data_IF_392604941899
#
_entry.id   IF_392604941899
#
_cell.length_a   1.000
_cell.length_b   1.000
_cell.length_c   1.000
_cell.angle_alpha   90.00
_cell.angle_beta   90.00
_cell.angle_gamma   90.00
#
_symmetry.space_group_name_H-M   'P 1'
#
loop_
_entity.id
_entity.type
_entity.pdbx_description
1 polymer ?
#
# COMPACT_ATOMS: atom_id res chain seq x y z
N UNK A 1 -6.63 2.18 34.38
CA UNK A 1 -6.61 1.87 33.33
C UNK A 1 -6.57 1.61 31.84
N UNK A 2 -7.65 2.19 31.30
CA UNK A 2 -8.29 2.20 29.87
C UNK A 2 -7.55 3.01 29.14
N UNK A 3 -7.45 4.62 29.66
CA UNK A 3 -6.56 5.48 28.99
C UNK A 3 -4.79 5.59 28.98
N UNK A 4 -4.14 4.52 29.68
CA UNK A 4 -2.64 4.35 29.50
C UNK A 4 -2.26 3.51 28.52
N UNK A 5 -3.68 2.15 28.13
CA UNK A 5 -3.46 1.53 27.49
C UNK A 5 -3.46 2.44 25.55
N UNK A 6 -4.20 3.15 25.60
CA UNK A 6 -5.04 4.02 24.25
C UNK A 6 -4.00 4.30 24.07
N UNK A 7 -3.25 5.44 24.85
CA UNK A 7 -2.05 5.91 24.84
C UNK A 7 -1.12 5.65 24.35
N UNK A 8 -0.59 4.09 24.63
CA UNK A 8 0.29 3.28 24.37
C UNK A 8 0.27 3.02 22.90
N UNK A 9 -1.00 2.49 22.77
CA UNK A 9 -0.98 1.89 21.60
C UNK A 9 -0.77 2.77 20.44
N UNK A 10 -1.67 4.12 20.65
CA UNK A 10 -1.33 5.01 19.92
C UNK A 10 0.19 4.83 19.50
N UNK A 11 0.99 5.30 20.58
CA UNK A 11 2.16 5.87 20.33
C UNK A 11 2.97 4.73 19.21
N UNK A 12 2.76 3.12 19.75
CA UNK A 12 3.44 1.93 19.13
C UNK A 12 2.59 1.90 17.22
N UNK A 13 1.36 2.22 17.25
CA UNK A 13 0.67 2.83 15.70
C UNK A 13 1.70 4.04 14.76
N UNK A 14 2.03 4.74 15.48
CA UNK A 14 2.93 6.06 14.98
C UNK A 14 4.19 5.23 14.38
N UNK A 15 4.98 4.78 15.63
CA UNK A 15 6.48 4.04 15.36
C UNK A 15 6.14 3.52 14.43
N UNK A 16 5.34 2.08 14.24
CA UNK A 16 5.42 1.18 13.08
C UNK A 16 4.84 1.85 12.32
N UNK A 17 3.99 3.15 11.96
CA UNK A 17 3.76 3.74 10.83
C UNK A 17 5.08 4.47 10.06
N UNK A 18 5.95 5.36 11.20
CA UNK A 18 7.15 5.54 10.75
C UNK A 18 8.30 4.68 10.27
N UNK A 19 8.16 3.58 10.92
CA UNK A 19 9.71 2.35 9.97
C UNK A 19 8.63 1.77 8.79
N UNK A 20 7.28 1.78 8.47
CA UNK A 20 6.81 1.42 7.44
C UNK A 20 7.10 2.69 6.25
N UNK A 21 7.24 3.75 6.81
CA UNK A 21 7.32 5.27 5.94
C UNK A 21 8.30 5.20 5.10
N UNK A 22 9.84 4.82 6.15
CA UNK A 22 11.20 4.73 6.33
C UNK A 22 11.53 3.41 4.94
N UNK A 23 10.84 2.51 5.52
CA UNK A 23 10.95 1.20 4.27
C UNK A 23 10.58 1.90 3.37
N UNK A 24 9.32 2.26 2.67
CA UNK A 24 8.87 2.53 1.52
C UNK A 24 9.73 3.36 0.62
N UNK A 25 9.91 5.00 1.37
CA UNK A 25 11.27 5.24 1.00
C UNK A 25 12.61 4.56 0.65
N UNK A 26 12.87 3.86 1.54
CA UNK A 26 14.46 3.13 1.09
C UNK A 26 13.99 2.23 -0.25
N UNK A 27 12.81 1.27 -0.20
CA UNK A 27 12.93 0.76 -1.59
C UNK A 27 12.61 1.46 -2.69
N UNK A 28 11.63 2.95 -2.58
CA UNK A 28 11.45 3.89 -3.62
C UNK A 28 12.82 4.03 -4.15
N UNK A 29 14.23 4.04 -3.53
CA UNK A 29 15.22 4.59 -4.15
C UNK A 29 16.07 3.19 -4.95
N UNK A 30 15.51 2.08 -4.92
CA UNK A 30 16.69 0.92 -5.63
C UNK A 30 15.41 0.50 -6.02
N UNK A 31 13.72 0.58 -6.51
CA UNK A 31 12.95 0.24 -7.38
C UNK A 31 13.42 0.51 -8.68
N UNK A 32 13.14 -0.82 -9.18
CA UNK A 32 13.12 -0.98 -10.88
C UNK A 32 12.45 -0.88 -11.66
N UNK A 33 11.09 -0.87 -11.66
CA UNK A 33 9.84 -1.10 -11.81
C UNK A 33 9.91 -2.31 -13.38
N UNK A 34 10.21 -3.46 -12.30
CA UNK A 34 10.12 -4.74 -12.95
C UNK A 34 9.05 -5.44 -12.54
N UNK A 35 8.37 -6.07 -13.00
CA UNK A 35 7.74 -6.85 -12.76
C UNK A 35 7.90 -7.69 -11.93
N UNK A 36 6.79 -8.56 -11.23
CA UNK A 36 7.09 -10.04 -10.30
C UNK A 36 7.25 -11.16 -10.98
N UNK A 37 6.83 -10.92 -12.25
CA UNK A 37 7.31 -12.00 -13.01
C UNK A 37 8.58 -11.90 -13.86
N UNK A 38 9.84 -10.90 -13.35
CA UNK A 38 10.92 -11.19 -13.87
C UNK A 38 11.74 -11.60 -13.04
N UNK A 39 10.99 -12.41 -11.50
CA UNK A 39 11.42 -13.07 -10.73
C UNK A 39 11.60 -14.50 -10.68
N UNK A 40 12.60 -15.66 -10.12
CA UNK A 40 12.45 -16.71 -10.21
C UNK A 40 11.50 -17.22 -9.46
N UNK A 41 10.73 -18.18 -10.30
CA UNK A 41 8.95 -18.75 -9.78
C UNK A 41 8.66 -18.72 -8.39
N UNK A 42 9.64 -19.85 -7.74
CA UNK A 42 9.35 -19.86 -6.29
C UNK A 42 9.05 -18.42 -5.49
N UNK A 43 9.83 -17.00 -5.89
CA UNK A 43 9.76 -15.76 -5.47
C UNK A 43 8.18 -14.98 -5.72
N UNK A 44 7.90 -15.26 -7.48
CA UNK A 44 6.87 -14.90 -7.76
C UNK A 44 4.98 -15.60 -7.07
N UNK A 45 5.61 -16.91 -6.60
CA UNK A 45 4.47 -17.63 -6.27
C UNK A 45 4.71 -17.17 -4.65
N UNK A 46 5.20 -16.72 -4.26
CA UNK A 46 5.03 -15.82 -2.61
C UNK A 46 4.20 -14.92 -2.81
N UNK A 47 4.56 -14.11 -4.25
CA UNK A 47 3.58 -12.53 -3.88
C UNK A 47 2.26 -13.45 -4.15
N UNK A 48 2.07 -13.74 -5.09
CA UNK A 48 0.70 -14.38 -5.52
C UNK A 48 0.02 -15.06 -4.64
N UNK A 49 0.57 -16.04 -3.81
CA UNK A 49 -0.29 -16.74 -2.64
C UNK A 49 -0.50 -15.54 -1.57
N UNK A 50 0.90 -14.78 -1.64
CA UNK A 50 0.31 -13.22 -0.07
C UNK A 50 -1.16 -12.55 -0.75
N UNK A 51 -0.82 -12.20 -2.09
CA UNK A 51 -2.08 -11.44 -2.85
C UNK A 51 -3.14 -12.15 -2.70
N UNK A 52 -3.23 -13.13 -2.66
CA UNK A 52 -4.38 -14.22 -3.11
C UNK A 52 -5.05 -14.56 -1.45
N UNK A 53 -4.20 -14.65 -0.47
CA UNK A 53 -4.45 -14.49 0.63
C UNK A 53 -5.21 -13.47 1.24
N UNK A 54 -4.87 -12.41 0.81
CA UNK A 54 -5.41 -10.65 1.01
C UNK A 54 -7.21 -11.13 0.38
N UNK A 55 -7.33 -11.96 -0.65
CA UNK A 55 -8.40 -12.06 -1.03
C UNK A 55 -7.94 -10.68 -2.43
N UNK A 56 -7.23 -10.47 -2.84
CA UNK A 56 -6.24 -9.18 -3.60
C UNK A 56 -6.85 -9.52 -5.26
N UNK A 57 -6.40 -11.33 -5.37
CA UNK A 57 -6.52 -12.03 -6.53
C UNK A 57 -6.99 -13.42 -6.06
N UNK A 58 -7.92 -14.02 -7.48
CA UNK A 58 -8.20 -15.20 -7.65
C UNK A 58 -6.92 -15.97 -7.87
N UNK A 59 -6.99 -17.55 -6.59
CA UNK A 59 -6.32 -18.04 -7.16
C UNK A 59 -5.97 -19.05 -8.20
N UNK A 60 -6.53 -18.58 -9.72
CA UNK A 60 -5.92 -19.04 -11.00
C UNK A 60 -5.58 -18.53 -12.33
N UNK A 61 -4.44 -18.67 -13.20
CA UNK A 61 -4.91 -18.24 -14.66
C UNK A 61 -4.65 -16.57 -15.38
N UNK A 62 -5.73 -15.45 -14.43
CA UNK A 62 -5.57 -14.45 -15.24
C UNK A 62 -4.01 -13.09 -14.39
N UNK A 63 -3.73 -13.80 -14.10
CA UNK A 63 -2.31 -12.93 -13.23
C UNK A 63 -0.95 -13.08 -13.56
N UNK A 64 -0.42 -14.09 -14.20
CA UNK A 64 0.64 -13.73 -14.59
C UNK A 64 1.17 -12.75 -15.88
N UNK A 65 0.13 -11.75 -15.81
CA UNK A 65 0.05 -11.15 -16.94
C UNK A 65 -0.26 -9.56 -16.46
N UNK A 66 -0.13 -9.31 -14.89
CA UNK A 66 -0.18 -7.88 -14.25
C UNK A 66 1.09 -7.64 -13.85
N UNK A 67 1.80 -6.54 -14.22
CA UNK A 67 2.86 -5.86 -14.02
C UNK A 67 3.58 -5.20 -12.58
N UNK A 68 2.73 -6.14 -11.56
CA UNK A 68 3.38 -5.75 -10.05
C UNK A 68 4.52 -5.62 -10.04
N UNK A 69 5.17 -4.66 -9.48
CA UNK A 69 6.44 -4.92 -8.87
C UNK A 69 6.79 -5.39 -7.61
N UNK A 70 7.37 -5.69 -7.16
CA UNK A 70 8.10 -6.09 -5.77
C UNK A 70 7.57 -5.22 -4.50
N UNK A 71 7.89 -3.70 -4.48
CA UNK A 71 7.83 -2.63 -3.85
C UNK A 71 5.96 -2.37 -3.26
N UNK A 72 5.20 -2.45 -4.66
CA UNK A 72 3.95 -2.40 -4.47
C UNK A 72 3.34 -3.76 -4.10
N UNK A 73 3.51 -4.62 -3.99
CA UNK A 73 3.41 -5.86 -3.52
C UNK A 73 3.92 -6.05 -2.22
N UNK A 74 4.77 -5.52 -1.58
CA UNK A 74 5.45 -5.89 -0.27
C UNK A 74 4.72 -4.16 0.44
N UNK A 75 4.65 -3.11 -0.14
CA UNK A 75 3.36 -2.07 0.12
C UNK A 75 1.94 -2.49 0.68
N UNK A 76 1.47 -3.29 -0.49
CA UNK A 76 -0.39 -3.88 0.21
C UNK A 76 0.04 -4.86 1.21
N UNK A 77 0.93 -5.80 1.37
CA UNK A 77 1.18 -6.58 2.21
C UNK A 77 1.67 -5.74 3.55
N UNK A 78 2.08 -4.93 3.90
CA UNK A 78 2.69 -4.25 4.82
C UNK A 78 1.34 -3.53 5.54
N UNK A 79 0.38 -2.67 4.57
CA UNK A 79 -0.39 -1.67 4.68
C UNK A 79 -1.32 -3.28 5.30
N UNK A 80 -1.92 -4.25 4.89
CA UNK A 80 -2.62 -5.39 4.88
C UNK A 80 -2.52 -5.57 6.65
N UNK A 81 -1.36 -6.16 7.09
CA UNK A 81 -1.21 -6.27 8.22
C UNK A 81 -0.77 -5.18 9.28
N UNK A 82 -0.71 -3.95 9.04
CA UNK A 82 -0.89 -2.90 9.47
C UNK A 82 -2.72 -2.40 10.12
N UNK A 83 -2.93 -2.44 8.86
CA UNK A 83 -5.17 -2.28 9.25
C UNK A 83 -5.52 -3.41 9.92
N UNK A 84 -5.17 -5.00 9.52
CA UNK A 84 -5.51 -5.55 10.57
C UNK A 84 -5.40 -5.88 12.02
N UNK A 85 -4.09 -5.53 12.23
CA UNK A 85 -3.70 -5.68 13.60
C UNK A 85 -4.20 -4.14 14.37
N UNK A 86 -4.62 -3.28 13.67
CA UNK A 86 -5.49 -1.92 13.97
C UNK A 86 -6.69 -2.43 14.03
N UNK A 87 -7.55 -3.09 13.43
CA UNK A 87 -9.05 -3.79 13.96
C UNK A 87 -8.72 -5.11 15.18
N UNK A 88 -7.67 -5.17 15.11
CA UNK A 88 -7.79 -6.49 16.37
C UNK A 88 -7.90 -6.06 17.82
N UNK A 89 -7.29 -4.98 17.73
CA UNK A 89 -7.00 -3.83 18.75
C UNK A 89 -8.64 -3.34 19.29
N UNK A 90 -9.85 -3.71 18.76
CA UNK A 90 -11.28 -3.40 19.06
C UNK A 90 -11.23 -2.16 19.13
N UNK A 91 -10.71 -1.22 19.40
CA UNK A 91 -10.42 0.40 19.66
C UNK A 91 -10.67 1.73 18.88
N UNK A 92 -12.54 1.86 18.79
CA UNK A 92 -12.32 2.63 17.81
C UNK A 92 -12.08 4.12 18.15
N UNK A 93 -11.58 4.67 19.06
CA UNK A 93 -10.40 5.67 19.26
C UNK A 93 -8.98 5.75 18.94
N UNK A 94 -8.30 4.74 18.69
CA UNK A 94 -7.58 4.76 17.45
C UNK A 94 -7.77 4.81 16.15
N UNK A 95 -8.97 4.56 15.91
CA UNK A 95 -9.44 4.60 14.53
C UNK A 95 -8.65 5.92 13.61
N UNK A 96 -8.81 6.88 13.96
CA UNK A 96 -8.31 8.46 13.27
C UNK A 96 -6.95 8.28 12.96
N UNK A 97 -6.47 7.78 14.40
CA UNK A 97 -4.99 7.49 14.63
C UNK A 97 -4.10 6.48 13.30
N UNK A 98 -4.88 5.43 13.40
CA UNK A 98 -4.62 4.31 12.33
C UNK A 98 -5.11 4.58 11.08
N UNK A 99 -6.33 5.56 10.84
CA UNK A 99 -6.45 5.95 9.31
C UNK A 99 -5.63 7.39 9.38
N UNK A 100 -5.15 7.97 10.05
CA UNK A 100 -3.46 8.72 9.50
C UNK A 100 -2.43 8.08 9.65
N UNK A 101 -1.91 7.34 10.11
CA UNK A 101 -0.89 6.51 9.96
C UNK A 101 -0.82 5.41 8.70
N UNK A 102 -1.67 5.67 8.19
CA UNK A 102 -2.03 4.54 6.60
C UNK A 102 -1.65 5.73 5.66
N UNK A 103 -2.75 6.97 5.73
CA UNK A 103 -2.34 8.01 5.12
C UNK A 103 -0.99 8.55 4.66
N UNK A 104 -0.13 8.40 5.76
CA UNK A 104 1.08 9.16 6.08
C UNK A 104 2.12 7.88 4.85
N UNK A 105 2.07 6.94 5.08
CA UNK A 105 2.62 5.85 4.12
C UNK A 105 1.98 5.84 3.08
N UNK A 106 0.62 6.31 2.33
CA UNK A 106 0.30 6.18 0.97
C UNK A 106 0.94 7.49 0.95
N UNK A 107 0.86 8.65 1.54
CA UNK A 107 1.62 10.16 0.74
C UNK A 107 3.05 9.60 0.51
N UNK A 108 4.00 8.84 1.06
CA UNK A 108 4.76 8.67 0.77
C UNK A 108 5.49 7.49 -1.02
N UNK A 109 4.41 6.96 -0.84
CA UNK A 109 4.22 6.29 -2.30
C UNK A 109 3.81 6.71 -2.91
N UNK A 110 2.61 7.74 -3.06
CA UNK A 110 1.79 8.11 -4.06
C UNK A 110 2.86 9.62 -5.00
N UNK A 111 3.74 9.90 -3.52
CA UNK A 111 4.42 11.04 -4.31
C UNK A 111 5.94 10.43 -5.09
N UNK A 112 6.28 9.20 -4.98
CA UNK A 112 7.10 8.04 -5.22
C UNK A 112 6.64 8.16 -7.00
N UNK A 113 5.20 7.66 -6.96
CA UNK A 113 4.53 7.31 -8.44
C UNK A 113 4.53 8.62 -8.90
N UNK A 114 3.93 9.83 -8.81
CA UNK A 114 4.15 10.82 -9.13
C UNK A 114 5.35 11.34 -9.77
N UNK A 115 6.36 11.07 -9.05
CA UNK A 115 7.92 11.32 -9.09
C UNK A 115 8.37 10.72 -10.69
N UNK A 116 8.00 9.47 -10.36
CA UNK A 116 8.14 8.19 -11.44
C UNK A 116 7.89 8.49 -12.58
N UNK A 117 6.36 8.40 -12.88
CA UNK A 117 5.37 9.34 -14.03
C UNK A 117 6.30 10.16 -14.43
N UNK A 118 6.25 11.46 -14.17
CA UNK A 118 7.33 12.43 -14.61
C UNK A 118 8.61 12.75 -15.04
N UNK A 119 9.40 11.32 -14.52
CA UNK A 119 10.71 11.08 -14.98
C UNK A 119 10.89 10.44 -16.37
N UNK A 120 11.14 11.19 -17.94
CA UNK A 120 11.83 10.81 -18.66
C UNK A 120 12.60 9.83 -18.95
N UNK A 121 12.99 9.24 -17.47
CA UNK A 121 13.95 7.85 -18.14
C UNK A 121 13.00 6.99 -17.49
N UNK A 122 11.89 7.02 -17.06
CA UNK A 122 11.52 5.98 -16.93
C UNK A 122 10.27 5.60 -17.75
N UNK A 123 10.14 6.75 -18.90
CA UNK A 123 9.45 6.63 -20.07
C UNK A 123 8.49 5.05 -20.72
N UNK A 124 9.53 4.45 -20.61
CA UNK A 124 9.35 2.84 -21.54
C UNK A 124 8.92 2.31 -20.06
N UNK A 125 9.01 2.51 -18.42
CA UNK A 125 7.96 1.72 -18.00
C UNK A 125 6.90 2.09 -17.37
N UNK A 126 6.47 3.49 -18.05
CA UNK A 126 5.34 4.39 -17.66
C UNK A 126 3.88 2.96 -17.81
N UNK A 127 3.40 2.30 -18.41
CA UNK A 127 2.49 1.29 -18.38
C UNK A 127 2.67 0.64 -17.00
N UNK A 128 3.63 -0.01 -16.89
CA UNK A 128 4.03 -1.04 -15.32
C UNK A 128 3.58 0.50 -14.45
N UNK A 129 4.03 1.58 -14.15
CA UNK A 129 3.70 2.07 -13.07
C UNK A 129 2.39 2.80 -12.80
N UNK A 130 1.64 2.91 -14.16
CA UNK A 130 0.15 3.00 -14.40
C UNK A 130 -0.59 2.20 -13.85
N UNK A 131 -0.34 0.42 -14.06
CA UNK A 131 -0.76 -0.53 -13.35
C UNK A 131 -0.71 -0.90 -11.75
N UNK A 132 0.27 -0.40 -11.45
CA UNK A 132 0.89 -0.85 -9.80
C UNK A 132 -0.01 0.57 -9.20
N UNK A 133 -0.10 1.51 -9.91
CA UNK A 133 -1.13 2.71 -9.27
C UNK A 133 -2.48 2.28 -9.37
N UNK A 134 -3.21 1.91 -10.42
CA UNK A 134 -3.95 1.27 -10.27
C UNK A 134 -4.44 0.50 -9.84
N UNK A 135 -3.58 -0.59 -9.53
CA UNK A 135 -4.04 -2.31 -8.90
C UNK A 135 -3.72 -1.34 -6.96
N UNK A 136 -3.07 -0.89 -6.91
CA UNK A 136 -3.23 -0.02 -5.46
C UNK A 136 -4.63 0.77 -5.06
N UNK A 137 -5.12 1.97 -5.84
CA UNK A 137 -6.01 2.56 -5.45
C UNK A 137 -7.38 1.68 -5.68
N UNK A 138 -7.50 1.11 -7.01
CA UNK A 138 -8.85 0.34 -7.29
C UNK A 138 -8.87 -0.63 -6.78
N UNK A 139 -7.88 -1.49 -6.27
CA UNK A 139 -8.07 -3.28 -5.74
C UNK A 139 -7.99 -3.00 -4.51
N UNK A 140 -6.61 -2.88 -4.32
CA UNK A 140 -6.15 -2.96 -2.61
C UNK A 140 -6.29 -2.03 -1.87
N UNK A 141 -6.77 -0.74 -1.89
CA UNK A 141 -7.18 0.36 -0.72
C UNK A 141 -8.67 -0.38 -0.83
N UNK A 142 -9.47 -0.24 -1.90
CA UNK A 142 -11.16 -0.50 -1.08
C UNK A 142 -11.04 -2.06 -0.57
N UNK A 143 -10.16 -2.99 -0.60
CA UNK A 143 -10.23 -4.14 -0.23
C UNK A 143 -9.63 -3.86 1.57
N UNK A 144 -8.99 -3.24 1.81
CA UNK A 144 -8.37 -2.53 3.26
C UNK A 144 -9.18 -1.78 3.59
N UNK A 145 -9.85 -0.51 3.18
CA UNK A 145 -10.73 -0.21 3.65
C UNK A 145 -12.42 -0.73 4.64
N UNK A 146 -12.34 -1.50 3.84
CA UNK A 146 -13.34 -2.79 4.73
C UNK A 146 -12.90 -3.20 6.17
N UNK A 147 -11.78 -2.60 6.56
CA UNK A 147 -11.48 -3.45 7.83
C UNK A 147 -11.34 -1.78 8.90
N UNK A 148 -10.24 -1.02 7.88
CA UNK A 148 -10.75 0.22 8.72
C UNK A 148 -11.66 1.64 7.97
N UNK A 149 -12.69 1.96 8.23
CA UNK A 149 -12.77 3.13 7.47
C UNK A 149 -12.36 3.99 6.69
N UNK A 150 -10.92 3.58 5.83
CA UNK A 150 -9.90 4.48 5.08
C UNK A 150 -10.70 5.21 4.12
N UNK A 151 -11.40 4.95 3.26
CA UNK A 151 -11.92 5.71 2.39
C UNK A 151 -13.14 6.83 2.69
N UNK A 152 -13.50 6.80 4.14
CA UNK A 152 -14.69 7.76 4.70
C UNK A 152 -13.10 9.09 5.70
N UNK A 153 -12.00 8.67 5.81
CA UNK A 153 -10.97 9.20 6.19
C UNK A 153 -10.58 10.33 4.70
N UNK A 154 -10.85 11.83 5.31
CA UNK A 154 -10.18 12.92 4.29
C UNK A 154 -9.04 12.84 3.95
N UNK A 155 -8.06 12.49 4.19
CA UNK A 155 -6.76 12.29 3.85
C UNK A 155 -6.37 11.89 3.19
N UNK A 156 -7.05 9.96 3.13
CA UNK A 156 -6.95 9.15 2.38
C UNK A 156 -7.85 9.44 0.88
N UNK A 157 -8.52 9.93 1.25
CA UNK A 157 -9.44 10.08 -0.28
C UNK A 157 -8.81 11.35 -0.79
N UNK A 158 -8.48 12.47 -0.16
CA UNK A 158 -7.85 13.24 -0.64
C UNK A 158 -6.24 12.94 -1.75
N UNK A 159 -5.73 12.09 -0.92
CA UNK A 159 -4.26 11.59 -1.81
C UNK A 159 -4.74 10.40 -2.78
N UNK A 160 -5.94 9.56 -2.57
CA UNK A 160 -6.45 9.15 -4.00
C UNK A 160 -6.90 10.11 -5.06
N UNK A 161 -7.41 10.79 -4.62
CA UNK A 161 -7.72 12.35 -6.21
C UNK A 161 -6.65 13.08 -6.63
N UNK A 162 -5.87 13.21 -5.69
CA UNK A 162 -4.38 13.83 -6.18
C UNK A 162 -3.94 12.83 -7.08
N UNK A 163 -3.31 11.85 -6.57
CA UNK A 163 -3.20 10.59 -7.11
C UNK A 163 -3.99 10.43 -8.64
N UNK A 164 -4.97 10.43 -8.77
CA UNK A 164 -5.94 10.12 -10.11
C UNK A 164 -5.46 11.68 -10.46
N UNK A 165 -5.53 12.92 -10.73
CA UNK A 165 -5.41 13.82 -11.23
C UNK A 165 -4.24 14.77 -11.62
N UNK A 166 -3.61 13.35 -10.72
CA UNK A 166 -1.68 13.31 -11.70
C UNK A 166 -1.56 12.25 -12.96
N UNK A 167 -2.79 11.12 -12.69
CA UNK A 167 -1.98 9.89 -13.66
C UNK A 167 -3.04 10.33 -14.59
N UNK A 168 -4.28 11.11 -14.81
CA UNK A 168 -5.20 11.83 -15.60
C UNK A 168 -4.54 11.90 -16.79
#
# INVERSE_FOLDING_TARGET
>A
MRLGLARAWRRAAEDQSMVLRDAVEHRSRQETWEPISSLPSAEQETYLNELAEMGLISKRSDLLGLPLTVSTCQLIRSLYHFVQSGQRLDCYELEPVLCRCVAQILRVQFEYYIRALANPTLSPKRSTILVNVEFLTEQALPKLAKHLNLMEYREVRGLCEELRAAVA
#
